data_IF_207338622945
#
_entry.id   IF_207338622945
#
_cell.length_a   1.000
_cell.length_b   1.000
_cell.length_c   1.000
_cell.angle_alpha   90.00
_cell.angle_beta   90.00
_cell.angle_gamma   90.00
#
_symmetry.space_group_name_H-M   'P 1'
#
loop_
_entity.id
_entity.type
_entity.pdbx_description
1 polymer ?
#
# COMPACT_ATOMS: atom_id res chain seq x y z
N UNK A 1 7.82 -13.69 4.37
CA UNK A 1 8.07 -12.30 4.25
C UNK A 1 7.06 -11.96 3.26
N UNK A 2 7.16 -10.61 3.36
CA UNK A 2 6.39 -10.05 2.16
C UNK A 2 7.05 -8.70 1.20
N UNK A 3 8.04 -8.56 1.78
CA UNK A 3 9.69 -8.17 1.67
C UNK A 3 10.00 -8.75 0.47
N UNK A 4 10.77 -8.11 -0.33
CA UNK A 4 11.94 -9.02 -1.88
C UNK A 4 12.34 -7.69 -2.35
N UNK A 5 13.75 -8.39 -2.65
CA UNK A 5 14.46 -7.22 -3.59
C UNK A 5 14.46 -7.59 -5.04
N UNK A 6 14.18 -6.57 -5.62
CA UNK A 6 14.24 -6.83 -6.87
C UNK A 6 15.66 -7.17 -7.74
N UNK A 7 15.71 -7.81 -8.37
CA UNK A 7 17.36 -8.49 -9.01
C UNK A 7 17.44 -7.84 -10.04
N UNK A 8 17.35 -6.96 -10.51
CA UNK A 8 17.07 -6.53 -11.79
C UNK A 8 17.45 -4.56 -11.62
N UNK A 9 16.44 -4.34 -10.76
CA UNK A 9 16.69 -2.69 -10.25
C UNK A 9 17.40 -2.25 -8.79
N UNK A 10 17.32 -3.80 -8.31
CA UNK A 10 18.47 -3.72 -6.88
C UNK A 10 17.41 -2.65 -5.78
N UNK A 11 16.12 -2.31 -5.96
CA UNK A 11 15.20 -1.87 -5.31
C UNK A 11 14.52 -2.59 -4.70
N UNK A 12 13.98 -2.37 -3.40
CA UNK A 12 13.11 -3.20 -2.72
C UNK A 12 11.58 -3.00 -2.92
N UNK A 13 10.33 -4.18 -2.82
CA UNK A 13 9.06 -4.01 -3.43
C UNK A 13 8.52 -5.06 -2.19
N UNK A 14 7.40 -4.50 -1.89
CA UNK A 14 5.87 -4.89 -0.83
C UNK A 14 5.56 -5.80 -2.18
N UNK A 15 4.95 -6.98 -1.61
CA UNK A 15 3.70 -8.00 -2.11
C UNK A 15 2.82 -8.69 -0.88
N UNK A 16 1.57 -8.11 -0.98
CA UNK A 16 0.77 -8.12 0.03
C UNK A 16 -0.18 -8.89 -0.58
N UNK A 17 -0.53 -9.61 -0.39
CA UNK A 17 -2.31 -10.91 -0.85
C UNK A 17 -3.30 -11.04 0.90
N UNK A 18 -4.48 -10.64 0.04
CA UNK A 18 -5.64 -10.65 1.15
C UNK A 18 -7.35 -10.93 0.60
N UNK A 19 -8.08 -11.55 1.28
CA UNK A 19 -9.26 -11.90 0.85
C UNK A 19 -9.79 -10.83 1.59
N UNK A 20 -11.50 -10.70 0.56
CA UNK A 20 -12.04 -9.58 1.27
C UNK A 20 -13.28 -10.06 1.53
N UNK A 21 -14.07 -9.51 2.16
CA UNK A 21 -15.43 -10.20 2.85
C UNK A 21 -16.43 -11.46 1.97
N UNK A 22 -15.89 -11.03 0.79
CA UNK A 22 -16.89 -11.63 -0.66
C UNK A 22 -15.83 -12.93 -0.58
N UNK A 23 -14.86 -13.48 0.07
CA UNK A 23 -13.68 -14.43 -0.30
C UNK A 23 -13.12 -13.82 -1.35
N UNK A 24 -13.10 -13.15 -2.56
CA UNK A 24 -12.22 -12.57 -3.32
C UNK A 24 -10.70 -11.98 -2.59
N UNK A 25 -9.54 -12.75 -3.60
CA UNK A 25 -8.10 -12.86 -3.09
C UNK A 25 -8.00 -11.62 -4.00
N UNK A 26 -7.28 -10.47 -3.22
CA UNK A 26 -6.80 -9.48 -3.73
C UNK A 26 -5.29 -9.00 -2.95
N UNK A 27 -4.62 -8.46 -4.64
CA UNK A 27 -3.80 -8.36 -4.68
C UNK A 27 -2.47 -6.63 -4.34
N UNK A 28 -1.78 -6.42 -3.50
CA UNK A 28 -1.09 -5.52 -3.61
C UNK A 28 0.53 -5.22 -4.05
N UNK A 29 1.08 -4.71 -4.39
CA UNK A 29 2.70 -4.73 -5.32
C UNK A 29 2.75 -3.34 -4.79
N UNK A 30 3.57 -2.77 -4.36
CA UNK A 30 4.81 -1.47 -4.07
C UNK A 30 5.48 -2.03 -4.25
N UNK A 31 6.20 -0.80 -5.53
CA UNK A 31 7.75 -1.15 -5.67
C UNK A 31 8.65 -0.01 -5.43
N UNK A 32 10.15 -0.06 -5.81
CA UNK A 32 11.12 0.97 -6.12
C UNK A 32 11.29 1.73 -4.50
N UNK A 33 11.07 1.34 -3.43
CA UNK A 33 11.49 0.98 -2.02
C UNK A 33 13.47 1.37 -2.48
N UNK A 34 13.99 2.29 -1.63
CA UNK A 34 15.50 2.29 -1.89
C UNK A 34 16.29 1.40 -0.76
N UNK A 35 15.34 1.17 0.74
CA UNK A 35 16.07 0.59 1.37
C UNK A 35 14.60 -0.79 2.20
N UNK A 36 15.29 -1.72 2.68
CA UNK A 36 14.63 -2.86 3.12
C UNK A 36 13.35 -2.21 4.08
N UNK A 37 13.90 -1.15 4.89
CA UNK A 37 13.29 -0.62 6.11
C UNK A 37 12.40 -0.06 6.22
N UNK A 38 12.40 1.13 4.59
CA UNK A 38 11.36 1.83 4.32
C UNK A 38 10.18 0.82 3.22
N UNK A 39 10.41 0.07 2.74
CA UNK A 39 9.58 -0.94 2.38
C UNK A 39 8.93 -1.91 3.81
N UNK A 40 9.39 -2.31 4.71
CA UNK A 40 8.76 -2.69 5.74
C UNK A 40 8.21 -1.99 6.57
N UNK A 41 8.34 -0.74 6.81
CA UNK A 41 7.44 0.59 7.22
C UNK A 41 5.88 0.41 6.62
N UNK A 42 6.36 0.31 5.16
CA UNK A 42 4.97 0.55 4.39
C UNK A 42 4.18 -1.12 3.85
N UNK A 43 5.13 -2.09 4.39
CA UNK A 43 3.89 -3.39 4.53
C UNK A 43 3.44 -3.09 6.17
N UNK A 44 3.57 -2.84 6.65
CA UNK A 44 3.37 -3.00 8.58
C UNK A 44 2.30 -1.84 8.56
N UNK A 45 1.96 -0.47 7.41
CA UNK A 45 0.93 0.25 6.89
C UNK A 45 -0.34 -0.27 6.46
N UNK A 46 0.14 -0.88 5.38
CA UNK A 46 -0.52 -2.34 4.32
C UNK A 46 -1.78 -2.99 5.33
N UNK A 47 -0.35 -3.81 6.47
CA UNK A 47 -1.34 -4.82 6.91
C UNK A 47 -2.19 -4.02 8.10
N UNK A 48 -2.05 -2.75 8.59
CA UNK A 48 -3.34 -2.10 9.56
C UNK A 48 -4.04 -1.59 8.89
N UNK A 49 -3.94 -1.33 7.77
CA UNK A 49 -4.94 -0.80 6.53
C UNK A 49 -6.16 -1.60 6.08
N UNK A 50 -5.21 -2.99 5.74
CA UNK A 50 -5.85 -4.36 5.64
C UNK A 50 -6.92 -4.78 6.91
N UNK A 51 -6.34 -4.87 7.85
CA UNK A 51 -7.57 -5.26 8.97
C UNK A 51 -8.01 -4.57 9.34
N UNK A 52 -8.04 -3.17 8.97
CA UNK A 52 -9.30 -2.01 9.41
C UNK A 52 -10.28 -1.89 8.54
N UNK A 53 -10.33 -2.95 7.42
CA UNK A 53 -11.22 -3.59 6.33
C UNK A 53 -11.23 -2.20 5.31
N UNK A 54 -10.34 -1.29 5.13
CA UNK A 54 -10.05 -0.10 4.21
C UNK A 54 -9.39 -1.10 3.21
N UNK A 55 -10.15 -0.55 1.76
CA UNK A 55 -10.05 -0.44 0.54
C UNK A 55 -8.67 -0.37 -0.06
N UNK A 56 -7.57 -0.71 0.51
CA UNK A 56 -6.22 -0.38 -0.27
C UNK A 56 -5.35 -0.75 -1.87
N UNK A 57 -6.93 -1.04 -2.30
CA UNK A 57 -6.61 -0.83 -3.99
C UNK A 57 -6.80 0.32 -4.55
N UNK A 58 -7.62 0.94 -3.82
CA UNK A 58 -8.44 2.01 -4.29
C UNK A 58 -7.00 2.77 -3.57
N UNK A 59 -5.89 3.06 -4.74
CA UNK A 59 -5.11 4.28 -4.22
C UNK A 59 -5.78 5.70 -4.10
N UNK A 60 -6.10 6.14 -2.36
CA UNK A 60 -6.84 7.36 -2.88
C UNK A 60 -6.50 8.63 -3.88
N UNK A 61 -7.61 8.45 -5.07
CA UNK A 61 -7.44 9.25 -5.91
C UNK A 61 -7.08 10.52 -5.56
N UNK A 62 -5.90 11.46 -6.23
CA UNK A 62 -5.97 12.65 -5.62
C UNK A 62 -6.91 13.88 -5.39
N UNK A 63 -7.86 13.83 -5.78
CA UNK A 63 -9.61 14.09 -5.79
C UNK A 63 -9.90 14.27 -4.56
N UNK A 64 -9.45 13.18 -3.64
CA UNK A 64 -9.90 12.66 -2.36
C UNK A 64 -8.88 13.51 -1.84
N UNK A 65 -8.12 13.77 -1.22
CA UNK A 65 -6.90 14.45 -0.86
C UNK A 65 -7.02 16.21 -1.28
N UNK A 66 -7.32 16.52 -2.46
CA UNK A 66 -7.23 17.82 -3.10
C UNK A 66 -8.68 18.38 -2.26
N UNK A 67 -9.88 17.75 -2.33
CA UNK A 67 -11.38 17.84 -1.97
C UNK A 67 -10.95 18.11 0.45
N UNK A 68 -10.16 17.46 0.88
CA UNK A 68 -9.90 17.45 2.28
C UNK A 68 -9.03 18.81 2.32
N UNK A 69 -8.16 19.59 1.13
CA UNK A 69 -6.93 20.20 1.38
C UNK A 69 -7.71 21.52 1.33
N UNK A 70 -8.76 21.68 0.30
CA UNK A 70 -10.08 22.83 -0.15
C UNK A 70 -10.87 22.99 0.44
N UNK A 71 -11.19 22.02 1.28
CA UNK A 71 -12.17 22.10 3.02
C UNK A 71 -11.64 22.59 3.82
N UNK A 72 -10.38 22.42 4.08
CA UNK A 72 -9.66 22.66 5.42
C UNK A 72 -8.98 24.32 5.50
N UNK A 73 -8.15 24.47 4.39
CA UNK A 73 -7.53 25.37 4.17
C UNK A 73 -8.41 26.40 3.48
N UNK A 74 -9.68 26.59 2.34
CA UNK A 74 -9.82 27.54 1.37
C UNK A 74 -11.31 28.04 1.83
#
# INVERSE_FOLDING_TARGET
MAVYKDKKTKTWFVKRSWYDAHKKRHYITRRGFKTKREAEKVNIKLAAQVNNGIDVTRDPVFADYYNEWIKTYK
#
